data_IF_757927885138
#
_entry.id   IF_757927885138
#
_cell.length_a   1.000
_cell.length_b   1.000
_cell.length_c   1.000
_cell.angle_alpha   90.00
_cell.angle_beta   90.00
_cell.angle_gamma   90.00
#
_symmetry.space_group_name_H-M   'P 1'
#
loop_
_entity.id
_entity.type
_entity.pdbx_description
1 polymer ?
#
# COMPACT_ATOMS: atom_id res chain seq x y z
N UNK A 1 -7.54 9.70 -19.09
CA UNK A 1 -6.96 9.40 -17.82
C UNK A 1 -8.21 8.67 -16.86
N UNK A 2 -8.10 7.35 -16.21
CA UNK A 2 -8.65 6.29 -15.79
C UNK A 2 -9.81 7.62 -14.75
N UNK A 3 -9.71 8.73 -14.03
CA UNK A 3 -10.06 9.08 -12.94
C UNK A 3 -10.73 10.83 -13.62
N UNK A 4 -10.44 10.59 -15.05
CA UNK A 4 -11.16 12.25 -15.45
C UNK A 4 -12.13 12.53 -15.00
N UNK A 5 -13.37 11.29 -15.02
CA UNK A 5 -14.91 11.82 -14.28
C UNK A 5 -14.75 12.23 -13.15
N UNK A 6 -14.00 11.94 -11.98
CA UNK A 6 -13.89 11.80 -10.74
C UNK A 6 -13.40 13.70 -10.68
N UNK A 7 -13.09 14.04 -11.25
CA UNK A 7 -12.14 15.32 -11.69
C UNK A 7 -13.47 15.72 -11.83
N UNK A 8 -13.76 15.77 -13.12
CA UNK A 8 -15.32 16.71 -13.90
C UNK A 8 -16.60 16.61 -12.34
N UNK A 9 -16.96 15.56 -11.78
CA UNK A 9 -17.59 15.50 -10.61
C UNK A 9 -17.24 16.40 -9.60
N UNK A 10 -15.90 16.76 -9.24
CA UNK A 10 -15.88 17.32 -8.26
C UNK A 10 -15.51 19.15 -8.49
N UNK A 11 -15.07 19.01 -9.78
CA UNK A 11 -14.90 20.58 -10.48
C UNK A 11 -15.48 21.22 -11.46
N UNK A 12 -16.48 20.63 -11.78
CA UNK A 12 -17.03 20.72 -13.13
C UNK A 12 -16.82 21.16 -14.33
N UNK A 13 -17.11 21.86 -14.80
CA UNK A 13 -16.50 22.44 -16.28
C UNK A 13 -14.66 23.38 -15.78
N UNK A 14 -14.41 23.32 -14.61
CA UNK A 14 -13.15 23.77 -14.40
C UNK A 14 -11.93 22.17 -14.81
N UNK A 15 -12.89 21.02 -14.70
CA UNK A 15 -11.66 19.64 -14.80
C UNK A 15 -11.11 20.14 -16.41
N UNK A 16 -11.84 20.51 -17.30
CA UNK A 16 -11.39 20.66 -18.65
C UNK A 16 -10.32 21.50 -18.60
N UNK A 17 -10.04 23.01 -17.73
CA UNK A 17 -8.96 23.88 -17.83
C UNK A 17 -7.65 23.06 -17.31
N UNK A 18 -7.54 21.78 -16.39
CA UNK A 18 -6.70 20.95 -15.76
C UNK A 18 -5.39 20.74 -16.62
N UNK A 19 -4.36 20.72 -16.75
CA UNK A 19 -3.24 20.39 -16.79
C UNK A 19 -3.51 18.72 -17.47
N UNK A 20 -3.15 18.02 -18.17
CA UNK A 20 -3.48 16.78 -18.45
C UNK A 20 -2.69 15.67 -17.58
N UNK A 21 -1.30 16.52 -17.64
CA UNK A 21 -0.28 15.85 -16.36
C UNK A 21 -0.89 16.11 -14.73
N UNK A 22 -1.48 16.74 -14.06
CA UNK A 22 -1.69 17.11 -12.68
C UNK A 22 -3.27 16.18 -12.67
N UNK A 23 -4.18 15.79 -13.64
CA UNK A 23 -4.65 14.72 -13.66
C UNK A 23 -4.32 13.16 -13.96
N UNK A 24 -3.08 12.96 -14.75
CA UNK A 24 -2.04 11.86 -14.13
C UNK A 24 -1.54 11.67 -12.81
N UNK A 25 -0.90 12.64 -12.39
CA UNK A 25 -0.67 12.10 -10.85
C UNK A 25 -1.66 11.93 -10.40
N UNK A 26 -2.88 12.88 -10.45
CA UNK A 26 -4.47 12.34 -9.66
C UNK A 26 -4.51 10.93 -9.18
N UNK A 27 -4.55 10.71 -10.68
CA UNK A 27 -4.66 9.25 -11.04
C UNK A 27 -3.98 8.45 -10.24
N UNK A 28 -2.51 8.31 -10.85
CA UNK A 28 -1.41 7.34 -9.97
C UNK A 28 -1.67 7.69 -7.97
N UNK A 29 -1.70 8.86 -7.39
CA UNK A 29 -1.45 9.14 -6.28
C UNK A 29 -3.29 8.23 -5.49
N UNK A 30 -4.41 8.18 -6.45
CA UNK A 30 -5.43 7.65 -6.19
C UNK A 30 -5.20 5.97 -6.28
N UNK A 31 -4.56 5.59 -7.04
CA UNK A 31 -4.20 4.27 -6.58
C UNK A 31 -2.99 4.00 -5.68
N UNK A 32 -2.30 4.73 -5.45
CA UNK A 32 -1.56 4.33 -4.24
C UNK A 32 -2.73 4.60 -3.02
N UNK A 33 -3.23 5.16 -3.07
CA UNK A 33 -4.20 5.53 -1.97
C UNK A 33 -5.06 4.13 -1.93
N UNK A 34 -5.68 3.63 -2.76
CA UNK A 34 -6.33 2.88 -2.97
C UNK A 34 -5.61 0.52 -2.14
N UNK A 35 -4.47 0.97 -2.94
CA UNK A 35 -3.38 0.11 -2.22
C UNK A 35 -2.98 0.20 -0.86
N UNK A 36 -2.47 1.51 -0.53
CA UNK A 36 -2.27 1.38 0.95
C UNK A 36 -3.59 1.07 2.27
N UNK A 37 -5.17 1.65 1.40
CA UNK A 37 -6.15 0.94 2.21
C UNK A 37 -6.24 -0.60 1.66
N UNK A 38 -6.01 -1.45 1.18
CA UNK A 38 -5.84 -2.87 1.19
C UNK A 38 -4.81 -3.43 2.16
N UNK A 39 -3.70 -2.85 1.90
CA UNK A 39 -2.56 -3.19 2.68
C UNK A 39 -2.94 -3.04 4.26
N UNK A 40 -3.27 -1.93 4.40
CA UNK A 40 -4.03 -1.53 6.08
C UNK A 40 -5.13 -2.27 6.58
N UNK A 41 -5.89 -3.25 5.38
CA UNK A 41 -6.98 -4.08 5.80
C UNK A 41 -6.61 -5.37 6.18
N UNK A 42 -5.48 -5.52 5.27
CA UNK A 42 -4.49 -6.58 5.97
C UNK A 42 -3.91 -6.90 7.16
N UNK A 43 -3.56 -5.78 7.35
CA UNK A 43 -2.17 -5.68 8.15
C UNK A 43 -3.33 -5.25 9.82
N UNK A 44 -4.55 -5.01 9.43
CA UNK A 44 -5.05 -4.35 10.43
C UNK A 44 -4.57 -2.75 10.94
N UNK A 45 -4.09 -2.32 10.28
CA UNK A 45 -3.95 -0.68 10.62
C UNK A 45 -5.09 0.15 10.37
N UNK A 46 -5.32 0.97 11.63
CA UNK A 46 -6.15 2.19 10.92
C UNK A 46 -6.28 4.01 10.83
N UNK A 47 -4.78 3.68 10.21
CA UNK A 47 -4.35 4.81 10.24
C UNK A 47 -2.50 4.50 9.45
N UNK A 48 -2.23 5.58 8.47
CA UNK A 48 -1.15 5.25 7.84
C UNK A 48 0.39 5.04 8.41
N UNK A 49 0.30 5.78 9.65
CA UNK A 49 1.68 6.02 10.44
C UNK A 49 2.04 4.48 11.41
N UNK A 50 0.52 3.82 11.20
CA UNK A 50 0.47 2.63 12.18
C UNK A 50 1.36 1.61 11.40
N UNK A 51 1.42 1.88 9.90
CA UNK A 51 1.94 0.78 8.81
C UNK A 51 3.60 1.08 9.07
N UNK A 52 3.97 -0.81 9.25
CA UNK A 52 5.33 -0.98 9.74
C UNK A 52 6.03 -1.83 8.38
N UNK A 53 7.69 -1.68 8.62
CA UNK A 53 8.00 -3.67 7.67
C UNK A 53 7.48 -4.53 8.84
N UNK A 54 7.36 -4.79 9.66
CA UNK A 54 6.52 -5.90 10.28
C UNK A 54 5.19 -6.99 9.41
N UNK A 55 4.36 -5.61 8.75
CA UNK A 55 3.09 -5.85 8.16
C UNK A 55 3.17 -6.21 6.72
N UNK A 56 4.62 -6.73 6.06
CA UNK A 56 4.75 -7.38 4.73
C UNK A 56 6.36 -8.29 5.22
N UNK A 57 5.99 -8.75 4.16
CA UNK A 57 7.12 -10.23 3.88
C UNK A 57 7.59 -10.14 2.64
N UNK A 58 9.05 -10.91 3.02
CA UNK A 58 9.50 -11.67 1.20
C UNK A 58 8.76 -12.47 0.76
N UNK A 59 8.43 -12.46 -0.65
CA UNK A 59 7.82 -13.99 -1.07
C UNK A 59 9.03 -14.57 -1.75
N UNK A 60 10.68 -14.01 -1.94
CA UNK A 60 11.74 -15.21 -2.25
C UNK A 60 12.64 -14.54 -1.33
N UNK A 61 14.04 -15.65 -1.18
CA UNK A 61 15.07 -15.25 -0.30
C UNK A 61 16.17 -13.77 -1.21
N UNK A 62 15.88 -14.06 -2.21
CA UNK A 62 17.00 -12.96 -2.90
C UNK A 62 16.24 -11.16 -2.25
N UNK A 63 14.72 -11.67 -2.18
CA UNK A 63 13.98 -10.31 -1.93
C UNK A 63 14.60 -9.79 -0.23
N UNK A 64 14.88 -11.02 0.04
CA UNK A 64 14.85 -11.22 1.67
C UNK A 64 16.14 -10.55 2.03
N UNK A 65 17.35 -11.31 0.66
CA UNK A 65 18.60 -11.06 1.06
C UNK A 65 18.92 -9.35 0.77
N UNK A 66 18.20 -8.77 0.05
CA UNK A 66 18.46 -7.46 -0.68
C UNK A 66 17.79 -6.49 0.58
N UNK A 67 16.38 -6.52 0.58
CA UNK A 67 15.70 -5.92 1.82
C UNK A 67 15.85 -5.87 3.33
N UNK A 68 16.11 -6.77 3.32
CA UNK A 68 16.36 -7.34 4.99
C UNK A 68 14.70 -7.69 5.44
N UNK A 69 13.98 -7.47 5.03
CA UNK A 69 12.37 -7.85 5.25
C UNK A 69 12.17 -9.69 5.43
N UNK A 70 12.01 -10.10 6.17
CA UNK A 70 11.78 -11.21 6.57
C UNK A 70 11.26 -12.52 5.03
N UNK A 71 11.93 -13.72 4.61
CA UNK A 71 10.97 -14.28 3.33
C UNK A 71 9.89 -14.74 4.65
N UNK A 72 8.54 -15.39 3.87
CA UNK A 72 7.63 -15.53 4.11
C UNK A 72 7.21 -16.70 5.10
N UNK A 73 8.37 -17.67 4.81
CA UNK A 73 8.71 -19.22 5.76
C UNK A 73 9.11 -18.46 7.20
N UNK A 74 9.88 -17.21 7.36
CA UNK A 74 10.38 -16.67 8.47
C UNK A 74 9.23 -16.07 9.33
N UNK A 75 8.46 -14.78 8.56
CA UNK A 75 7.99 -13.89 9.35
C UNK A 75 7.00 -14.98 10.60
N UNK A 76 7.14 -13.94 11.36
CA UNK A 76 6.24 -14.13 12.69
C UNK A 76 6.73 -15.57 13.73
N UNK A 77 7.87 -16.71 12.81
CA UNK A 77 7.84 -17.94 13.58
C UNK A 77 8.30 -18.10 14.89
N UNK A 78 9.43 -16.88 15.42
CA UNK A 78 9.52 -16.49 16.68
C UNK A 78 8.80 -16.56 17.86
N UNK A 79 7.90 -15.22 17.49
CA UNK A 79 6.57 -15.27 18.15
C UNK A 79 5.50 -16.29 18.12
N UNK A 80 5.04 -16.64 17.23
CA UNK A 80 4.67 -18.55 16.78
C UNK A 80 5.18 -19.49 17.78
N UNK A 81 6.78 -19.84 18.01
CA UNK A 81 7.03 -20.42 18.34
C UNK A 81 7.15 -20.75 20.38
N UNK A 82 7.19 -19.27 20.52
CA UNK A 82 6.94 -18.78 22.00
C UNK A 82 5.58 -18.93 22.49
N UNK A 83 5.11 -18.92 21.96
CA UNK A 83 3.20 -19.52 22.44
C UNK A 83 3.08 -20.97 22.00
N UNK A 84 3.92 -22.03 21.55
CA UNK A 84 3.78 -23.23 21.67
C UNK A 84 4.56 -23.71 22.70
N UNK A 85 6.13 -22.94 23.04
CA UNK A 85 6.46 -23.60 24.14
C UNK A 85 5.84 -23.29 25.40
N UNK A 86 5.31 -22.28 25.32
CA UNK A 86 4.55 -21.57 26.90
C UNK A 86 3.34 -22.45 27.42
#
# INVERSE_FOLDING_TARGET
FMNYEVLKEKYGAEADKLPLGAVGIFSATDKIKVGLQQLMAGSRNWEVQYISRKDIFSLTEECAKVTGIPYVMDAYREEALGIIDS
#
